data_IF_907079320841
#
_entry.id   IF_907079320841
#
_cell.length_a   1.000
_cell.length_b   1.000
_cell.length_c   1.000
_cell.angle_alpha   90.00
_cell.angle_beta   90.00
_cell.angle_gamma   90.00
#
_symmetry.space_group_name_H-M   'P 1'
#
loop_
_entity.id
_entity.type
_entity.pdbx_description
1 polymer ?
#
# COMPACT_ATOMS: atom_id res chain seq x y z
N UNK A 1 -22.81 5.24 -9.88
CA UNK A 1 -23.87 5.85 -8.77
C UNK A 1 -22.53 7.43 -8.77
N UNK A 2 -23.57 8.41 -9.26
CA UNK A 2 -22.71 9.69 -9.02
C UNK A 2 -22.46 9.90 -7.53
N UNK A 3 -21.24 9.72 -7.29
CA UNK A 3 -21.08 9.69 -5.52
C UNK A 3 -20.52 11.41 -5.45
N UNK A 4 -21.03 11.97 -4.91
CA UNK A 4 -20.94 13.51 -4.91
C UNK A 4 -20.15 14.14 -4.06
N UNK A 5 -19.08 14.60 -4.76
CA UNK A 5 -17.83 15.43 -4.45
C UNK A 5 -18.06 15.83 -2.56
N UNK A 6 -17.38 15.73 -1.88
CA UNK A 6 -17.23 15.83 -0.71
C UNK A 6 -16.31 16.96 -0.02
N UNK A 7 -16.51 18.33 0.40
CA UNK A 7 -15.22 18.83 0.84
C UNK A 7 -15.15 18.30 2.04
N UNK A 8 -13.35 18.41 2.29
CA UNK A 8 -13.24 17.53 3.96
C UNK A 8 -12.97 18.65 4.37
N UNK A 9 -13.95 18.58 6.14
CA UNK A 9 -14.10 19.49 6.96
C UNK A 9 -11.72 19.45 7.56
N UNK A 10 -11.98 20.57 8.35
CA UNK A 10 -10.53 20.66 9.45
C UNK A 10 -9.95 19.48 9.73
N UNK A 11 -11.43 19.00 11.25
CA UNK A 11 -11.27 17.94 11.90
C UNK A 11 -11.07 16.40 10.96
N UNK A 12 -11.59 16.32 10.15
CA UNK A 12 -11.67 15.29 8.71
C UNK A 12 -10.33 14.88 8.10
N UNK A 13 -9.61 16.22 7.85
CA UNK A 13 -8.54 16.32 7.85
C UNK A 13 -7.14 15.90 8.80
N UNK A 14 -7.71 16.59 9.58
CA UNK A 14 -6.29 15.96 11.29
C UNK A 14 -6.36 14.41 10.96
N UNK A 15 -7.93 13.65 11.45
CA UNK A 15 -8.12 12.46 10.98
C UNK A 15 -7.72 11.65 10.10
N UNK A 16 -7.03 12.19 9.00
CA UNK A 16 -6.79 11.83 7.59
C UNK A 16 -5.41 11.49 7.42
N UNK A 17 -4.88 13.07 8.15
CA UNK A 17 -3.55 12.58 8.71
C UNK A 17 -3.05 12.10 9.44
N UNK A 18 -3.50 11.29 10.77
CA UNK A 18 -3.33 10.69 11.19
C UNK A 18 -3.60 9.01 11.44
N UNK A 19 -4.36 8.52 10.36
CA UNK A 19 -4.44 7.47 9.80
C UNK A 19 -3.72 7.26 8.36
N UNK A 20 -3.30 8.09 8.05
CA UNK A 20 -2.36 8.29 6.51
C UNK A 20 -0.78 8.22 7.45
N UNK A 21 -0.30 8.82 8.24
CA UNK A 21 0.59 8.51 9.19
C UNK A 21 0.50 6.79 9.58
N UNK A 22 -0.53 6.38 10.64
CA UNK A 22 -0.20 4.74 10.72
C UNK A 22 0.02 3.87 9.78
N UNK A 23 -0.89 3.73 8.83
CA UNK A 23 -0.75 3.35 7.39
C UNK A 23 1.09 3.62 7.01
N UNK A 24 1.75 4.55 6.78
CA UNK A 24 2.87 4.82 6.19
C UNK A 24 3.88 4.50 7.37
N UNK A 25 3.38 4.08 8.30
CA UNK A 25 4.01 3.25 9.89
C UNK A 25 3.97 1.69 9.48
N UNK A 26 2.73 0.97 8.87
CA UNK A 26 2.60 -0.25 8.30
C UNK A 26 3.12 -0.37 7.40
N UNK A 27 3.19 0.27 6.39
CA UNK A 27 3.95 -0.45 5.11
C UNK A 27 5.44 -0.30 5.08
N UNK A 28 5.67 1.02 5.97
CA UNK A 28 7.31 0.67 6.22
C UNK A 28 8.03 -0.33 7.18
N UNK A 29 7.44 -0.76 7.71
CA UNK A 29 7.54 -2.20 9.14
C UNK A 29 7.42 -3.43 7.63
N UNK A 30 6.25 -3.56 7.41
CA UNK A 30 6.07 -4.25 6.41
C UNK A 30 7.28 -4.40 5.25
N UNK A 31 7.83 -2.98 4.75
CA UNK A 31 9.08 -3.06 3.74
C UNK A 31 10.21 -3.65 4.35
N UNK A 32 10.41 -3.52 5.71
CA UNK A 32 11.74 -4.13 6.71
C UNK A 32 11.76 -5.58 6.73
N UNK A 33 9.91 -6.38 6.24
CA UNK A 33 10.26 -7.93 6.42
C UNK A 33 10.37 -8.47 5.30
N UNK A 34 10.29 -7.50 4.15
CA UNK A 34 10.66 -7.98 2.47
C UNK A 34 12.07 -8.38 2.77
N UNK A 35 12.25 -9.58 2.30
CA UNK A 35 13.45 -10.69 2.23
C UNK A 35 13.21 -11.47 1.51
N UNK A 36 14.60 -12.43 1.26
CA UNK A 36 14.52 -13.23 0.01
C UNK A 36 13.68 -14.77 1.43
N UNK A 37 12.72 -15.62 0.71
CA UNK A 37 12.17 -16.44 1.47
C UNK A 37 10.75 -16.41 2.13
N UNK A 38 10.63 -14.69 2.45
CA UNK A 38 9.53 -14.80 3.09
C UNK A 38 8.13 -14.96 1.93
N UNK A 39 6.83 -15.23 2.45
CA UNK A 39 5.81 -15.84 1.22
C UNK A 39 5.42 -14.62 1.38
N UNK A 40 4.25 -14.07 0.27
CA UNK A 40 3.31 -12.86 0.47
C UNK A 40 2.01 -13.02 1.09
N UNK A 41 1.94 -14.49 1.78
CA UNK A 41 1.12 -14.51 2.91
C UNK A 41 1.50 -13.94 4.31
N UNK A 42 2.67 -14.44 4.56
CA UNK A 42 3.34 -14.28 5.74
C UNK A 42 3.24 -12.66 5.73
N UNK A 43 3.80 -11.19 4.71
CA UNK A 43 3.49 -10.40 4.73
C UNK A 43 2.05 -9.87 5.06
N UNK A 44 0.74 -10.60 4.36
CA UNK A 44 -0.54 -10.32 4.30
C UNK A 44 -0.70 -10.59 6.47
N UNK A 45 -0.16 -11.37 6.78
CA UNK A 45 -0.28 -12.00 8.13
C UNK A 45 0.16 -10.98 9.16
N UNK A 46 1.51 -10.33 8.87
CA UNK A 46 2.16 -9.10 9.45
C UNK A 46 1.23 -7.87 9.37
N UNK A 47 0.54 -7.53 8.22
CA UNK A 47 -0.06 -6.80 8.17
C UNK A 47 -1.60 -6.51 8.97
N UNK A 48 -2.20 -7.72 9.07
CA UNK A 48 -3.41 -7.89 9.83
C UNK A 48 -2.43 -7.77 11.41
N UNK A 49 -1.37 -8.29 11.86
CA UNK A 49 -1.24 -8.03 13.02
C UNK A 49 -0.90 -6.65 13.61
N UNK A 50 -0.24 -6.02 12.47
CA UNK A 50 0.11 -4.64 12.77
C UNK A 50 -0.98 -3.66 12.55
N UNK A 51 -2.04 -3.90 12.05
CA UNK A 51 -3.48 -3.22 11.97
C UNK A 51 -4.19 -3.12 13.38
N UNK A 52 -4.08 -4.58 13.54
CA UNK A 52 -4.31 -5.06 15.27
C UNK A 52 -4.01 -4.02 16.37
N UNK A 53 -2.65 -4.12 16.25
CA UNK A 53 -1.59 -3.19 17.37
C UNK A 53 -1.96 -2.03 16.99
N UNK A 54 -1.99 -1.22 16.06
CA UNK A 54 -2.68 0.07 15.73
C UNK A 54 -3.70 0.43 15.61
N UNK A 55 -4.76 -0.45 16.03
CA UNK A 55 -6.20 -0.59 16.88
C UNK A 55 -7.14 0.41 15.10
N UNK A 56 -6.84 -0.33 13.81
CA UNK A 56 -6.97 0.34 12.68
C UNK A 56 -8.18 -1.08 12.03
N UNK A 57 -8.70 -0.64 11.14
CA UNK A 57 -9.84 -1.33 10.54
C UNK A 57 -9.03 -1.56 8.75
N UNK A 58 -8.38 -2.67 8.37
CA UNK A 58 -8.38 -3.08 7.22
C UNK A 58 -9.50 -2.89 5.91
N UNK A 59 -9.11 -1.80 4.80
CA UNK A 59 -10.14 -1.73 3.93
C UNK A 59 -10.52 -2.62 2.56
N UNK A 60 -9.33 -3.29 3.10
CA UNK A 60 -9.82 -3.90 1.18
C UNK A 60 -9.73 -5.56 1.97
N UNK A 61 -10.25 -6.12 2.85
CA UNK A 61 -11.08 -7.03 3.36
C UNK A 61 -11.94 -7.34 3.56
N UNK A 62 -13.15 -8.50 2.77
CA UNK A 62 -14.19 -8.64 2.32
C UNK A 62 -15.01 -7.69 1.43
N UNK A 63 -13.96 -6.34 0.80
CA UNK A 63 -14.70 -5.83 -0.49
C UNK A 63 -14.77 -6.54 -1.64
N UNK A 64 -15.81 -5.59 -2.25
CA UNK A 64 -16.36 -6.44 -3.41
C UNK A 64 -16.97 -8.02 -3.55
N UNK A 65 -17.14 -7.94 -4.49
CA UNK A 65 -18.20 -9.41 -4.63
C UNK A 65 -17.37 -10.41 -6.24
N UNK A 66 -16.55 -11.13 -5.91
CA UNK A 66 -16.50 -11.93 -5.04
C UNK A 66 -15.41 -11.32 -3.54
N UNK A 67 -15.63 -11.54 -2.32
CA UNK A 67 -15.03 -10.73 -1.14
C UNK A 67 -13.87 -11.01 -1.65
N UNK A 68 -12.73 -9.92 -1.07
CA UNK A 68 -11.49 -9.93 -1.16
C UNK A 68 -10.91 -10.31 -0.23
N UNK A 69 -10.36 -11.64 -0.21
CA UNK A 69 -9.59 -12.06 1.31
C UNK A 69 -8.46 -12.10 2.17
N UNK A 70 -7.98 -11.04 1.99
CA UNK A 70 -6.33 -10.33 2.81
C UNK A 70 -6.99 -8.49 2.93
N UNK A 71 -6.09 -8.44 4.04
CA UNK A 71 -5.74 -7.19 4.09
C UNK A 71 -4.62 -6.57 3.26
N UNK A 72 -4.05 -7.38 2.68
CA UNK A 72 -2.78 -6.67 1.51
C UNK A 72 -2.77 -6.98 0.45
N UNK A 73 -2.82 -6.30 -0.97
CA UNK A 73 -2.24 -6.41 -2.18
C UNK A 73 -0.77 -6.86 -2.32
N UNK A 74 -0.60 -7.73 -2.99
CA UNK A 74 1.26 -8.25 -2.78
C UNK A 74 1.58 -8.71 -4.54
N UNK A 75 2.10 -7.49 -5.31
CA UNK A 75 1.93 -7.55 -6.49
C UNK A 75 3.35 -7.52 -6.95
N UNK A 76 4.05 -8.82 -7.67
CA UNK A 76 5.18 -9.68 -7.59
C UNK A 76 5.43 -9.41 -8.71
N UNK A 77 6.88 -8.66 -9.52
CA UNK A 77 7.37 -8.46 -10.62
C UNK A 77 6.55 -8.10 -11.58
N UNK A 78 5.68 -8.88 -12.88
CA UNK A 78 4.89 -8.25 -13.87
C UNK A 78 3.48 -8.21 -13.19
N UNK A 79 3.46 -8.92 -12.39
CA UNK A 79 1.89 -8.83 -11.38
C UNK A 79 1.93 -6.92 -11.64
N UNK A 80 0.61 -6.26 -11.82
CA UNK A 80 -0.18 -4.93 -11.69
C UNK A 80 -0.48 -5.05 -10.36
N UNK A 81 -1.58 -4.69 -9.81
CA UNK A 81 -1.84 -4.41 -9.15
C UNK A 81 -2.88 -5.40 -8.67
N UNK A 82 -3.91 -5.62 -7.17
CA UNK A 82 -4.37 -6.33 -6.41
C UNK A 82 -4.61 -8.01 -6.29
N UNK A 83 -3.08 -8.09 -6.39
CA UNK A 83 -2.99 -9.58 -5.74
C UNK A 83 -2.91 -9.97 -4.65
N UNK A 84 -3.99 -11.18 -4.76
CA UNK A 84 -3.96 -11.64 -3.61
C UNK A 84 -2.70 -12.56 -3.47
N UNK A 85 -2.22 -12.28 -2.11
CA UNK A 85 -1.17 -12.96 -1.08
C UNK A 85 -1.02 -14.63 -1.32
N UNK A 86 -0.10 -15.28 -1.46
CA UNK A 86 0.20 -16.56 -1.61
C UNK A 86 0.85 -17.09 -1.16
N UNK A 87 1.49 -18.54 -1.06
CA UNK A 87 2.33 -19.13 -0.72
C UNK A 87 3.62 -19.13 -2.01
N UNK A 88 3.83 -18.04 -2.67
CA UNK A 88 5.12 -17.48 -3.37
C UNK A 88 6.19 -17.19 -2.23
N UNK A 89 7.24 -17.67 -1.92
CA UNK A 89 8.10 -16.90 -1.66
C UNK A 89 9.30 -15.98 -2.46
N UNK A 90 9.46 -14.94 -1.80
CA UNK A 90 9.95 -14.28 -2.54
C UNK A 90 11.63 -14.56 -2.87
N UNK A 91 11.92 -14.03 -4.11
CA UNK A 91 13.22 -14.67 -4.26
C UNK A 91 14.53 -13.83 -5.04
N UNK A 92 15.39 -13.59 -4.88
CA UNK A 92 16.65 -12.49 -4.79
C UNK A 92 16.18 -11.96 -6.42
N UNK A 93 16.25 -10.79 -6.27
CA UNK A 93 16.05 -10.07 -7.32
C UNK A 93 14.47 -9.87 -8.50
N UNK A 94 13.35 -10.38 -7.09
CA UNK A 94 12.61 -9.63 -7.25
C UNK A 94 12.12 -8.17 -6.72
N UNK A 95 11.10 -7.81 -7.21
CA UNK A 95 9.98 -6.25 -6.73
C UNK A 95 8.52 -6.92 -6.16
N UNK A 96 8.84 -6.17 -4.94
CA UNK A 96 6.85 -6.44 -4.68
C UNK A 96 6.48 -5.17 -4.45
N UNK A 97 5.15 -4.49 -4.76
CA UNK A 97 4.38 -3.43 -4.70
C UNK A 97 3.30 -4.30 -3.58
N UNK A 98 3.51 -3.58 -2.70
CA UNK A 98 2.61 -3.71 -1.41
C UNK A 98 1.57 -2.59 -1.27
N UNK A 99 0.00 -3.22 -1.44
CA UNK A 99 -0.93 -1.73 -1.19
C UNK A 99 -1.57 -2.28 0.19
N UNK A 100 -1.52 -1.37 0.49
CA UNK A 100 -2.72 -1.50 1.95
C UNK A 100 -3.38 -0.75 2.36
N UNK A 101 -4.91 -0.47 2.48
CA UNK A 101 -5.76 0.59 2.98
C UNK A 101 -6.49 0.17 4.73
N UNK A 102 -6.54 1.14 4.90
CA UNK A 102 -6.98 0.94 6.42
C UNK A 102 -8.14 2.02 6.27
N UNK A 103 -9.25 1.57 7.68
CA UNK A 103 -10.33 2.76 8.05
C UNK A 103 -9.40 3.20 9.47
N UNK A 104 -9.32 4.35 9.86
CA UNK A 104 -9.26 5.05 10.77
C UNK A 104 -10.23 6.11 11.27
N UNK A 105 -11.08 6.25 12.20
CA UNK A 105 -12.21 7.32 13.15
C UNK A 105 -12.85 7.47 11.86
N UNK A 106 -13.18 6.64 11.28
CA UNK A 106 -14.59 6.29 10.07
C UNK A 106 -14.09 6.94 8.83
N UNK A 107 -12.55 7.37 8.05
CA UNK A 107 -12.22 8.13 7.36
C UNK A 107 -11.07 6.90 6.80
N UNK A 108 -11.07 6.31 5.31
CA UNK A 108 -10.19 5.54 4.75
C UNK A 108 -8.59 6.37 4.44
N UNK A 109 -7.97 5.63 4.67
CA UNK A 109 -6.30 6.17 3.99
C UNK A 109 -5.97 5.05 3.10
N UNK A 110 -4.91 5.11 1.99
CA UNK A 110 -4.89 4.03 1.05
C UNK A 110 -3.10 3.96 0.51
N UNK A 111 -2.19 3.55 0.37
CA UNK A 111 -1.11 3.90 0.61
C UNK A 111 -0.21 2.59 -0.15
N UNK A 112 0.23 2.33 -1.32
CA UNK A 112 0.97 1.28 -1.87
C UNK A 112 2.62 2.32 -2.04
N UNK A 113 3.77 0.86 -1.83
CA UNK A 113 4.98 0.97 -2.41
C UNK A 113 5.61 -0.55 -2.84
N UNK A 114 6.68 0.00 -3.30
CA UNK A 114 7.47 -1.29 -4.14
C UNK A 114 8.74 -1.37 -3.45
N UNK A 115 9.28 -2.63 -3.15
CA UNK A 115 10.11 -2.85 -2.64
C UNK A 115 11.24 -4.27 -3.03
N UNK A 116 12.28 -4.15 -3.21
CA UNK A 116 13.03 -4.87 -3.77
C UNK A 116 13.31 -5.89 -2.90
N UNK A 117 13.52 -7.14 -3.60
CA UNK A 117 14.26 -8.05 -2.51
C UNK A 117 15.85 -8.49 -3.22
N UNK A 118 16.95 -8.36 -2.20
CA UNK A 118 17.90 -8.06 -2.26
C UNK A 118 18.43 -7.30 -3.75
N UNK A 119 19.20 -8.23 -4.13
CA UNK A 119 19.78 -7.05 -5.64
C UNK A 119 18.99 -7.25 -6.90
N UNK A 120 18.77 -6.23 -8.04
CA UNK A 120 17.81 -5.94 -8.65
C UNK A 120 18.67 -5.40 -9.49
N UNK A 121 18.40 -5.05 -10.92
CA UNK A 121 19.19 -4.85 -12.35
C UNK A 121 18.94 -3.93 -12.03
N UNK A 122 19.85 -3.12 -12.92
CA UNK A 122 20.00 -1.41 -12.89
C UNK A 122 18.42 -0.73 -13.70
N UNK A 123 18.28 -1.68 -14.89
CA UNK A 123 16.79 -1.53 -15.57
C UNK A 123 15.95 -1.45 -14.74
N UNK A 124 15.51 -2.30 -13.58
CA UNK A 124 14.50 -2.34 -12.20
C UNK A 124 14.77 -1.41 -11.29
N UNK A 125 15.58 -0.93 -10.98
CA UNK A 125 15.96 0.28 -10.44
C UNK A 125 15.67 1.68 -11.08
N UNK A 126 15.55 1.53 -12.31
CA UNK A 126 15.86 3.17 -13.41
C UNK A 126 14.33 3.18 -12.64
N UNK A 127 13.49 1.97 -13.30
CA UNK A 127 12.09 2.03 -13.45
C UNK A 127 11.33 2.39 -11.76
N UNK A 128 11.82 1.89 -10.50
CA UNK A 128 11.55 2.25 -9.49
C UNK A 128 12.16 3.79 -9.06
N UNK A 129 13.42 4.32 -9.52
CA UNK A 129 13.08 5.68 -9.21
C UNK A 129 12.19 6.69 -9.96
N UNK A 130 12.35 5.68 -11.58
CA UNK A 130 11.14 7.23 -12.50
C UNK A 130 9.71 7.29 -11.97
N UNK A 131 9.64 5.92 -11.89
CA UNK A 131 8.12 5.82 -10.79
C UNK A 131 7.43 6.84 -9.69
N UNK A 132 8.80 6.71 -8.84
CA UNK A 132 8.66 7.32 -7.40
C UNK A 132 8.43 9.04 -8.04
N UNK A 133 9.76 9.45 -9.00
CA UNK A 133 9.65 10.93 -9.10
C UNK A 133 8.80 11.23 -9.97
N UNK A 134 7.50 10.85 -10.23
CA UNK A 134 6.79 10.20 -11.36
C UNK A 134 5.04 10.84 -10.31
N UNK A 135 5.22 10.00 -9.24
CA UNK A 135 4.32 10.49 -8.06
C UNK A 135 5.18 12.01 -7.40
N UNK A 136 5.96 11.77 -7.16
CA UNK A 136 6.79 13.20 -6.34
C UNK A 136 6.36 14.49 -7.03
N UNK A 137 6.60 14.39 -8.50
CA UNK A 137 6.06 15.61 -9.37
C UNK A 137 5.10 15.71 -9.58
N UNK A 138 3.88 14.75 -9.42
CA UNK A 138 1.93 14.72 -8.96
C UNK A 138 1.63 14.93 -7.59
N UNK A 139 2.26 15.08 -7.07
CA UNK A 139 1.85 15.68 -5.64
C UNK A 139 2.06 17.00 -5.68
N UNK A 140 3.25 17.68 -6.38
CA UNK A 140 3.74 18.37 -6.28
C UNK A 140 3.19 19.50 -7.30
N UNK A 141 2.29 19.09 -7.77
CA UNK A 141 1.22 19.42 -8.96
C UNK A 141 -0.02 19.25 -8.69
N UNK A 142 -0.36 18.41 -7.73
CA UNK A 142 -1.65 18.36 -7.26
C UNK A 142 -2.23 20.02 -6.12
N UNK A 143 -2.47 21.03 -6.91
CA UNK A 143 -2.53 22.01 -6.60
C UNK A 143 -4.14 22.76 -6.97
N UNK A 144 -4.87 23.75 -5.88
CA UNK A 144 -6.04 24.54 -6.83
C UNK A 144 -5.34 25.31 -8.14
N UNK A 145 -5.80 25.37 -9.46
CA UNK A 145 -5.84 26.05 -10.18
C UNK A 145 -4.99 25.23 -11.39
N UNK A 146 -4.58 23.99 -10.75
CA UNK A 146 -3.88 22.52 -11.58
C UNK A 146 -5.29 22.15 -12.51
N UNK A 147 -5.27 21.73 -14.07
CA UNK A 147 -5.59 20.49 -14.19
C UNK A 147 -4.76 19.22 -14.33
#
# INVERSE_FOLDING_TARGET
>A
MSGDVTIKTEEEIIKLKEGGNILATILSELGKAVKVGITTKELDQLARDLMKEYKVEPSFLNYSDPPYPAVLCTSVNQQLVHCIPSDYALKEGDIISLDCGIWHKGLCTDMARTFSVGKISEETKKLLKVTRKALEIAIETAKRGND
#
